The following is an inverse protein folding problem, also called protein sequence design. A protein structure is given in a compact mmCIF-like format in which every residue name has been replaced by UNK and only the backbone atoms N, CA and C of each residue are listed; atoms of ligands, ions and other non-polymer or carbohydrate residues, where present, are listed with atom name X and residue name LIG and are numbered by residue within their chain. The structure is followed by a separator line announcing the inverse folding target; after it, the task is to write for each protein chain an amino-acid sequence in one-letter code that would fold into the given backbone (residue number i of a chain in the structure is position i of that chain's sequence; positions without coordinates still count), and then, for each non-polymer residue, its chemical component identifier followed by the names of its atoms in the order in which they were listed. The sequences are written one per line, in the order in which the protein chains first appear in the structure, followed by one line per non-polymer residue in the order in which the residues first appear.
data_IF_180650580322
#
_entry.id   IF_180650580322
#
_cell.length_a   1.000
_cell.length_b   1.000
_cell.length_c   1.000
_cell.angle_alpha   90.00
_cell.angle_beta   90.00
_cell.angle_gamma   90.00
#
_symmetry.space_group_name_H-M   'P 1'
#
loop_
_entity.id
_entity.type
_entity.pdbx_description
1 polymer ?
#
# COMPACT_ATOMS: atom_id res chain seq x y z
N UNK A 1 4.92 7.41 16.71
CA UNK A 1 4.52 6.39 16.15
C UNK A 1 3.56 6.22 15.27
N UNK A 2 3.55 6.82 13.96
CA UNK A 2 2.43 7.35 13.17
C UNK A 2 1.31 6.21 13.22
N UNK A 3 0.04 6.78 12.46
CA UNK A 3 -0.99 5.44 12.86
C UNK A 3 -2.00 6.40 11.40
N UNK A 4 -2.32 5.24 10.54
CA UNK A 4 -3.34 5.50 9.60
C UNK A 4 -4.65 6.33 9.98
N UNK A 5 -5.20 6.66 9.21
CA UNK A 5 -6.76 7.51 9.57
C UNK A 5 -7.70 6.68 8.47
N UNK A 6 -7.72 5.86 9.13
CA UNK A 6 -9.42 5.12 8.25
C UNK A 6 -10.68 5.52 8.73
N UNK A 7 -11.46 5.88 7.19
CA UNK A 7 -12.18 6.51 6.90
C UNK A 7 -13.19 5.90 5.90
N UNK A 8 -14.75 5.48 6.53
CA UNK A 8 -15.86 5.55 5.41
C UNK A 8 -16.30 6.36 4.70
N UNK A 9 -16.63 6.29 4.00
CA UNK A 9 -16.88 7.19 2.48
C UNK A 9 -18.47 7.12 2.75
N UNK A 10 -19.33 6.40 2.98
CA UNK A 10 -20.71 6.36 3.50
C UNK A 10 -20.82 7.65 4.46
N UNK A 11 -19.74 7.57 5.57
CA UNK A 11 -20.10 8.60 6.68
C UNK A 11 -18.30 8.77 6.87
N UNK A 12 -18.16 10.22 6.42
CA UNK A 12 -16.69 10.36 6.22
C UNK A 12 -16.31 11.39 7.70
N UNK A 13 -17.02 11.48 8.13
CA UNK A 13 -17.02 12.12 9.75
C UNK A 13 -17.29 11.25 10.81
N UNK A 14 -17.81 10.31 10.97
CA UNK A 14 -17.37 9.52 11.88
C UNK A 14 -16.00 8.86 12.33
N UNK A 15 -15.82 9.02 12.92
CA UNK A 15 -14.14 8.81 13.78
C UNK A 15 -14.24 7.49 14.92
N UNK A 16 -13.39 7.18 14.52
CA UNK A 16 -12.93 5.99 15.83
C UNK A 16 -12.77 6.05 16.73
N UNK A 17 -11.73 7.40 16.79
CA UNK A 17 -11.11 8.28 17.64
C UNK A 17 -12.08 9.32 17.55
N UNK A 18 -12.33 9.48 19.27
CA UNK A 18 -13.13 11.29 19.44
C UNK A 18 -12.20 11.78 20.31
N UNK A 19 -11.41 11.39 21.51
CA UNK A 19 -10.86 12.20 22.36
C UNK A 19 -9.78 12.80 21.86
N UNK A 20 -9.56 14.82 22.19
CA UNK A 20 -8.65 15.37 21.71
C UNK A 20 -7.15 15.00 22.07
N UNK A 21 -7.05 14.19 22.77
CA UNK A 21 -5.40 13.63 23.34
C UNK A 21 -5.09 12.78 22.59
N UNK A 22 -6.45 11.83 22.17
CA UNK A 22 -5.59 10.66 21.55
C UNK A 22 -5.52 10.98 19.68
N UNK A 23 -6.54 11.97 19.65
CA UNK A 23 -6.56 12.31 17.93
C UNK A 23 -5.51 13.05 17.94
N UNK A 24 -4.52 13.83 18.88
CA UNK A 24 -3.27 14.28 19.03
C UNK A 24 -2.40 13.36 18.79
N UNK A 25 -2.27 12.01 19.79
CA UNK A 25 -1.35 11.05 19.96
C UNK A 25 -1.54 10.23 18.79
N UNK A 26 -2.43 9.65 17.82
CA UNK A 26 -2.92 8.84 17.09
C UNK A 26 -2.79 9.29 15.42
N UNK A 27 -2.41 10.71 15.55
CA UNK A 27 -2.19 11.66 14.47
C UNK A 27 -0.81 11.25 13.64
N UNK A 28 -0.59 11.63 12.39
CA UNK A 28 0.72 11.85 11.45
C UNK A 28 1.65 12.86 12.31
N UNK A 29 2.72 12.58 12.72
CA UNK A 29 3.72 13.58 13.24
C UNK A 29 5.18 13.35 12.38
N UNK A 30 5.53 12.87 11.82
CA UNK A 30 6.58 13.03 10.52
C UNK A 30 5.50 12.87 9.18
N UNK A 31 6.30 13.81 8.05
CA UNK A 31 5.58 13.52 6.85
C UNK A 31 7.22 13.64 5.72
N UNK A 32 6.99 12.38 5.06
CA UNK A 32 7.61 12.00 3.90
C UNK A 32 7.97 13.12 2.61
N UNK A 33 9.11 13.63 2.27
CA UNK A 33 9.56 14.53 1.44
C UNK A 33 10.11 14.10 0.32
N UNK A 34 10.60 14.37 -0.57
CA UNK A 34 11.56 13.80 -1.86
C UNK A 34 12.33 15.18 -2.32
N UNK A 35 13.07 15.25 -1.97
CA UNK A 35 14.47 16.37 -1.71
C UNK A 35 14.65 16.35 -2.94
N UNK A 36 14.75 17.07 -3.96
CA UNK A 36 14.76 17.55 -5.61
C UNK A 36 16.55 17.34 -5.55
N UNK A 37 17.21 17.82 -4.96
CA UNK A 37 18.53 18.63 -4.88
C UNK A 37 19.59 17.35 -4.90
N UNK A 38 18.88 16.42 -3.38
CA UNK A 38 19.82 14.99 -3.22
C UNK A 38 19.21 13.83 -3.90
N UNK A 39 17.87 14.21 -4.61
CA UNK A 39 17.39 13.17 -5.20
C UNK A 39 16.85 11.94 -4.17
N UNK A 40 16.61 12.01 -2.65
CA UNK A 40 16.55 11.09 -2.20
C UNK A 40 15.19 11.48 -1.43
N UNK A 41 14.80 10.60 -0.69
CA UNK A 41 13.44 10.25 -0.05
C UNK A 41 13.81 10.85 1.64
N UNK A 42 12.77 11.71 2.45
CA UNK A 42 13.41 11.81 3.75
C UNK A 42 12.03 12.26 4.46
N UNK A 43 12.14 11.40 5.47
CA UNK A 43 11.30 11.85 6.68
C UNK A 43 11.38 13.10 7.71
N UNK A 44 10.68 14.10 8.18
CA UNK A 44 10.44 14.94 8.25
C UNK A 44 9.95 15.21 9.48
N UNK A 45 9.78 15.45 10.95
CA UNK A 45 9.11 15.93 11.74
C UNK A 45 7.97 17.27 11.27
N UNK A 46 6.76 16.88 11.29
CA UNK A 46 5.97 17.55 10.62
C UNK A 46 6.31 19.22 11.24
N UNK A 47 6.44 19.45 12.66
CA UNK A 47 6.76 20.89 13.10
C UNK A 47 8.25 21.48 12.52
N UNK A 48 9.18 20.74 12.10
CA UNK A 48 9.71 21.03 11.01
C UNK A 48 9.98 21.43 9.58
N UNK A 49 8.94 20.49 8.92
CA UNK A 49 8.93 20.82 7.60
C UNK A 49 7.65 22.21 8.12
N UNK A 50 6.74 22.51 8.62
CA UNK A 50 6.15 23.69 8.56
C UNK A 50 7.11 24.71 8.53
N UNK A 51 8.12 24.56 9.65
CA UNK A 51 8.77 26.04 10.12
C UNK A 51 9.51 26.28 8.39
N UNK A 52 9.70 25.17 7.73
CA UNK A 52 10.65 25.63 6.38
C UNK A 52 9.95 25.66 5.20
N UNK A 53 8.44 25.58 5.40
CA UNK A 53 7.41 25.82 4.05
C UNK A 53 6.53 27.02 4.78
N UNK A 54 5.91 26.59 5.85
CA UNK A 54 4.98 27.79 6.39
C UNK A 54 4.07 27.71 5.37
N UNK A 55 3.35 28.75 5.50
CA UNK A 55 2.02 29.12 4.98
C UNK A 55 1.66 28.69 3.40
N UNK A 56 3.02 28.12 2.72
CA UNK A 56 2.86 28.18 1.27
C UNK A 56 1.92 26.65 0.90
N UNK A 57 1.96 25.99 2.00
CA UNK A 57 0.88 24.44 1.55
C UNK A 57 -0.19 25.12 1.16
N UNK A 58 -0.80 24.38 0.14
CA UNK A 58 -2.08 24.62 -0.12
C UNK A 58 -2.81 24.17 0.67
N UNK A 59 -4.26 25.05 0.91
CA UNK A 59 -5.43 23.77 1.80
C UNK A 59 -4.88 23.63 3.04
N UNK A 60 -4.58 24.35 3.51
CA UNK A 60 -3.87 24.00 5.18
C UNK A 60 -4.97 23.65 5.93
N UNK A 61 -6.13 24.54 6.13
CA UNK A 61 -7.94 24.21 6.91
C UNK A 61 -8.39 22.75 6.12
N UNK A 62 -8.06 22.53 5.18
CA UNK A 62 -8.29 20.90 5.24
C UNK A 62 -7.58 19.97 5.40
N UNK A 63 -6.20 20.27 5.78
CA UNK A 63 -5.19 19.21 6.43
C UNK A 63 -4.92 19.33 7.43
N UNK A 64 -5.55 20.16 8.52
CA UNK A 64 -4.87 20.34 9.97
C UNK A 64 -5.94 21.23 10.19
N UNK A 65 -5.96 20.30 11.69
CA UNK A 65 -6.96 21.09 12.97
C UNK A 65 -5.64 21.83 13.99
N UNK A 66 -5.87 22.70 14.94
CA UNK A 66 -5.11 23.06 16.13
C UNK A 66 -5.16 22.53 17.16
N UNK A 67 -4.61 21.76 17.74
CA UNK A 67 -4.74 20.92 19.48
C UNK A 67 -3.58 22.24 20.22
N UNK A 68 -5.01 22.60 20.92
CA UNK A 68 -4.59 23.76 22.00
C UNK A 68 -5.60 23.52 23.21
N UNK A 69 -4.98 23.79 24.25
CA UNK A 69 -6.06 23.14 25.62
C UNK A 69 -6.53 22.35 25.86
N UNK A 70 -5.50 20.76 25.51
CA UNK A 70 -6.43 19.66 25.53
C UNK A 70 -7.50 19.23 24.53
N UNK A 71 -7.51 20.35 23.22
CA UNK A 71 -9.14 20.56 22.58
C UNK A 71 -8.70 20.67 20.67
N UNK A 72 -9.44 19.81 20.33
CA UNK A 72 -9.11 20.02 18.24
C UNK A 72 -9.96 20.99 18.40
N UNK A 73 -9.49 22.04 18.10
CA UNK A 73 -9.94 23.35 17.07
C UNK A 73 -9.83 23.14 15.42
N UNK A 74 -10.68 23.40 14.72
CA UNK A 74 -10.73 23.51 13.28
C UNK A 74 -9.86 25.18 12.95
N UNK A 75 -9.07 24.86 12.06
CA UNK A 75 -7.96 26.14 11.35
C UNK A 75 -9.31 26.91 10.59
N UNK A 76 -9.79 27.88 11.48
CA UNK A 76 -11.10 28.92 10.29
C UNK A 76 -10.36 30.40 10.66
N UNK A 77 -10.44 31.03 9.19
CA UNK A 77 -10.16 32.87 9.51
C UNK A 77 -8.59 32.72 9.22
N UNK A 78 -8.01 33.78 9.46
CA UNK A 78 -6.60 34.19 9.48
C UNK A 78 -6.35 34.20 10.88
N UNK A 79 -5.55 33.09 10.81
CA UNK A 79 -4.55 33.47 12.32
C UNK A 79 -3.35 33.62 12.57
N UNK A 80 -3.48 35.13 13.12
CA UNK A 80 -2.57 35.59 13.49
C UNK A 80 -1.20 35.11 14.02
N UNK A 81 -1.21 34.29 14.87
CA UNK A 81 -0.01 32.75 15.20
C UNK A 81 -0.96 32.25 15.38
N UNK A 82 0.65 31.36 14.64
CA UNK A 82 0.26 29.83 14.16
C UNK A 82 1.31 28.67 14.83
N UNK A 83 1.66 28.24 15.36
CA UNK A 83 2.44 27.24 16.20
C UNK A 83 3.08 26.12 15.22
N UNK A 84 3.99 25.64 14.80
CA UNK A 84 3.80 24.63 14.04
C UNK A 84 3.64 23.56 15.18
N UNK A 85 4.22 23.32 15.89
CA UNK A 85 3.71 22.67 17.30
C UNK A 85 2.47 22.19 17.53
N UNK A 86 1.93 23.26 17.39
CA UNK A 86 -0.02 22.97 17.67
C UNK A 86 -0.94 22.34 16.46
N UNK A 87 -0.12 22.08 15.01
CA UNK A 87 -0.62 21.42 13.98
C UNK A 87 -1.07 19.86 13.97
N UNK A 88 -2.31 19.40 13.88
CA UNK A 88 -2.24 18.05 13.79
C UNK A 88 -2.59 17.80 12.84
N UNK A 89 -2.43 16.83 11.93
CA UNK A 89 -2.75 16.06 10.44
C UNK A 89 -4.03 15.46 11.15
N UNK A 90 -5.45 15.94 10.66
CA UNK A 90 -6.25 15.61 10.64
C UNK A 90 -7.29 15.07 9.62
N UNK A 91 -6.97 15.99 8.46
CA UNK A 91 -7.93 16.00 7.30
C UNK A 91 -9.77 16.64 7.32
N UNK A 92 -9.79 16.93 8.94
CA UNK A 92 -11.17 16.84 9.10
C UNK A 92 -12.01 17.89 7.97
N UNK A 93 -11.90 19.68 7.63
CA UNK A 93 -11.95 20.29 6.63
C UNK A 93 -12.09 19.18 5.33
N UNK A 94 -11.13 18.63 4.80
CA UNK A 94 -11.25 17.67 3.53
C UNK A 94 -12.60 17.25 3.80
N UNK A 95 -12.63 15.60 4.51
CA UNK A 95 -13.58 14.88 4.95
C UNK A 95 -14.95 15.25 4.97
N UNK A 96 -15.01 16.66 5.31
CA UNK A 96 -16.35 17.81 5.24
C UNK A 96 -16.84 18.53 3.95
N UNK A 97 -16.02 18.39 2.84
CA UNK A 97 -16.03 19.51 1.75
C UNK A 97 -16.68 17.79 0.68
N UNK A 98 -17.25 18.01 -0.37
CA UNK A 98 -16.99 17.98 -1.38
C UNK A 98 -15.93 16.45 -1.54
N UNK A 99 -15.35 16.47 -1.18
CA UNK A 99 -14.23 15.30 -1.69
C UNK A 99 -14.46 13.71 -1.72
N UNK A 100 -15.08 13.27 -0.28
CA UNK A 100 -15.62 12.35 0.25
C UNK A 100 -16.70 11.55 -1.16
N UNK A 101 -17.63 12.83 -1.65
CA UNK A 101 -18.54 12.35 -2.46
C UNK A 101 -17.94 11.83 -3.87
N UNK A 102 -17.23 12.96 -4.10
CA UNK A 102 -16.07 12.52 -5.56
C UNK A 102 -15.28 11.46 -5.54
N UNK A 103 -14.82 11.34 -4.65
CA UNK A 103 -14.01 9.82 -4.38
C UNK A 103 -15.04 8.60 -4.30
N UNK A 104 -16.21 8.51 -4.02
CA UNK A 104 -17.01 7.64 -3.87
C UNK A 104 -17.36 7.38 -5.02
N UNK A 105 -17.36 8.46 -5.82
CA UNK A 105 -18.24 8.29 -7.24
C UNK A 105 -17.15 7.72 -8.09
N UNK A 106 -15.92 8.41 -8.06
CA UNK A 106 -15.05 7.78 -8.95
C UNK A 106 -14.89 6.28 -8.43
N UNK A 107 -14.62 5.50 -6.97
CA UNK A 107 -14.72 4.27 -7.08
C UNK A 107 -15.98 3.62 -7.82
N UNK A 108 -17.04 3.82 -7.32
CA UNK A 108 -17.98 3.29 -8.01
C UNK A 108 -18.07 3.10 -9.45
N UNK A 109 -17.65 4.12 -10.02
CA UNK A 109 -17.44 4.27 -11.74
C UNK A 109 -16.52 3.21 -12.20
N UNK A 110 -15.39 3.13 -11.56
CA UNK A 110 -14.70 1.76 -11.16
C UNK A 110 -14.33 0.90 -11.51
N UNK A 111 -15.62 0.34 -10.20
CA UNK A 111 -15.96 -0.96 -9.82
C UNK A 111 -16.75 -1.05 -10.77
N UNK A 112 -17.76 -0.08 -11.41
CA UNK A 112 -18.46 -0.91 -12.20
C UNK A 112 -17.74 -1.19 -13.66
N UNK A 113 -17.27 -0.38 -14.05
CA UNK A 113 -16.14 -0.93 -15.11
C UNK A 113 -15.43 -1.65 -15.31
N UNK A 114 -14.75 -2.12 -14.62
CA UNK A 114 -13.83 -3.42 -13.99
C UNK A 114 -15.04 -4.62 -13.82
N UNK A 115 -16.04 -4.73 -13.30
CA UNK A 115 -17.18 -5.61 -12.94
C UNK A 115 -16.55 -6.09 -11.37
N UNK A 116 -15.32 -5.64 -10.45
CA UNK A 116 -14.97 -6.11 -9.70
C UNK A 116 -14.77 -5.01 -8.55
N UNK A 117 -15.05 -4.75 -7.24
CA UNK A 117 -14.47 -3.68 -6.33
C UNK A 117 -12.90 -3.56 -6.57
N UNK A 118 -12.27 -2.05 -6.98
CA UNK A 118 -11.34 -1.87 -7.20
C UNK A 118 -10.27 -1.21 -5.95
N UNK A 119 -8.82 -0.92 -5.65
CA UNK A 119 -8.38 -0.24 -4.39
C UNK A 119 -7.50 0.95 -5.22
N UNK A 120 -7.34 1.81 -4.79
CA UNK A 120 -6.82 3.08 -5.86
C UNK A 120 -5.74 4.04 -5.01
N UNK A 121 -4.35 4.12 -5.56
CA UNK A 121 -3.85 4.93 -4.63
C UNK A 121 -3.65 6.80 -5.90
N UNK A 122 -3.75 7.46 -4.97
CA UNK A 122 -3.73 8.96 -5.81
C UNK A 122 -3.05 9.78 -5.12
N UNK A 123 -2.71 10.97 -5.88
CA UNK A 123 -2.22 12.33 -5.61
C UNK A 123 -3.34 13.32 -5.60
N UNK A 124 -2.89 14.44 -4.94
CA UNK A 124 -4.04 15.82 -5.10
C UNK A 124 -3.17 16.71 -4.53
N UNK A 125 -3.11 17.80 -5.64
CA UNK A 125 -2.32 19.14 -5.71
C UNK A 125 -3.51 20.12 -4.64
N UNK A 126 -4.65 20.05 -4.53
CA UNK A 126 -5.44 20.71 -4.14
C UNK A 126 -6.30 21.22 -5.27
N UNK A 127 -6.29 21.34 -6.05
CA UNK A 127 -7.01 21.33 -7.48
C UNK A 127 -7.86 20.37 -8.15
N UNK A 128 -6.33 19.64 -8.52
CA UNK A 128 -6.83 17.79 -9.30
C UNK A 128 -6.54 16.86 -8.51
N UNK A 129 -6.92 16.06 -9.32
CA UNK A 129 -6.69 14.66 -8.52
C UNK A 129 -6.12 13.64 -9.61
N UNK A 130 -4.86 13.07 -9.29
CA UNK A 130 -4.20 12.31 -9.94
C UNK A 130 -4.34 10.68 -9.06
N UNK A 131 -4.91 9.98 -10.33
CA UNK A 131 -5.14 8.79 -10.01
C UNK A 131 -3.58 8.20 -10.25
N UNK A 132 -3.07 7.33 -9.28
CA UNK A 132 -1.24 6.79 -9.31
C UNK A 132 -1.76 5.50 -9.68
N UNK A 133 -2.62 4.71 -8.73
CA UNK A 133 -2.85 2.97 -9.43
C UNK A 133 -4.42 2.92 -9.19
N UNK A 134 -4.56 1.85 -9.60
CA UNK A 134 -5.67 1.38 -9.68
C UNK A 134 -5.61 0.17 -9.85
N UNK A 135 -6.25 -0.99 -8.86
CA UNK A 135 -6.14 -2.01 -9.03
C UNK A 135 -7.36 -2.87 -8.73
N UNK A 136 -8.05 -3.65 -9.55
CA UNK A 136 -9.00 -4.62 -8.95
C UNK A 136 -8.56 -5.31 -7.45
N UNK A 137 -9.57 -5.27 -6.85
CA UNK A 137 -9.76 -5.91 -5.67
C UNK A 137 -9.84 -7.70 -5.79
N UNK A 138 -9.23 -8.30 -6.65
CA UNK A 138 -9.46 -9.63 -6.88
C UNK A 138 -10.13 -10.21 -5.93
N UNK A 139 -11.74 -10.45 -6.07
CA UNK A 139 -12.62 -10.86 -4.92
C UNK A 139 -12.06 -12.24 -5.03
N UNK A 140 -11.50 -12.46 -3.44
CA UNK A 140 -11.53 -14.04 -2.77
C UNK A 140 -13.16 -14.62 -3.37
N UNK A 141 -14.29 -14.37 -3.60
CA UNK A 141 -15.33 -14.67 -4.36
C UNK A 141 -14.82 -15.87 -5.36
N UNK A 142 -13.88 -16.20 -5.75
CA UNK A 142 -13.28 -17.35 -6.37
C UNK A 142 -12.09 -18.44 -5.47
N UNK A 143 -12.33 -17.82 -4.27
CA UNK A 143 -11.90 -18.68 -3.43
C UNK A 143 -12.56 -19.85 -2.72
N UNK A 144 -12.98 -20.57 -3.52
CA UNK A 144 -13.79 -22.20 -3.12
C UNK A 144 -12.97 -22.25 -1.85
N UNK A 145 -13.66 -22.73 -0.41
CA UNK A 145 -12.91 -23.07 0.29
C UNK A 145 -12.83 -24.72 0.00
N UNK A 146 -11.50 -24.75 -0.11
CA UNK A 146 -10.62 -25.85 -0.69
C UNK A 146 -10.36 -26.46 0.53
N UNK A 147 -11.01 -27.38 1.48
CA UNK A 147 -10.87 -28.01 2.49
C UNK A 147 -8.98 -28.70 2.17
N UNK A 148 -8.65 -28.11 2.77
CA UNK A 148 -7.01 -28.49 2.80
C UNK A 148 -7.22 -29.61 4.00
N UNK A 149 -6.37 -30.85 3.48
CA UNK A 149 -6.71 -32.14 4.22
C UNK A 149 -5.15 -31.87 5.58
N UNK A 150 -6.04 -32.17 6.67
CA UNK A 150 -5.52 -31.86 8.13
C UNK A 150 -4.32 -32.92 8.43
N UNK A 151 -4.58 -34.17 7.62
CA UNK A 151 -3.57 -35.10 8.07
C UNK A 151 -3.16 -35.80 6.83
N UNK A 152 -2.40 -34.67 6.01
CA UNK A 152 -1.10 -35.13 5.33
C UNK A 152 -0.26 -36.11 6.01
N UNK A 153 0.19 -36.95 5.24
CA UNK A 153 1.16 -37.68 6.31
C UNK A 153 2.77 -36.92 5.88
N UNK A 154 3.90 -37.00 6.69
CA UNK A 154 4.98 -35.76 6.60
C UNK A 154 5.57 -36.37 5.52
N UNK A 155 5.67 -37.46 5.01
CA UNK A 155 6.18 -38.32 3.83
C UNK A 155 5.82 -37.56 2.69
N UNK A 156 3.90 -37.17 2.55
CA UNK A 156 3.74 -36.38 1.44
C UNK A 156 3.70 -35.11 1.12
N UNK A 157 4.43 -34.73 2.10
CA UNK A 157 4.41 -32.83 2.26
C UNK A 157 5.94 -32.30 1.74
N UNK A 158 6.07 -31.56 0.34
CA UNK A 158 6.81 -31.26 0.34
C UNK A 158 7.46 -29.80 0.64
N UNK A 159 6.06 -29.05 0.85
CA UNK A 159 6.54 -28.00 1.27
C UNK A 159 5.46 -27.55 2.47
N UNK A 160 5.52 -26.40 3.92
CA UNK A 160 4.56 -25.86 4.42
C UNK A 160 4.47 -24.32 5.07
N UNK A 161 3.18 -24.08 4.96
CA UNK A 161 3.53 -22.05 5.27
C UNK A 161 2.34 -21.64 6.33
N UNK A 162 2.56 -21.21 7.26
CA UNK A 162 2.50 -20.69 7.80
C UNK A 162 1.97 -18.85 8.35
N UNK A 163 2.26 -18.34 7.23
CA UNK A 163 1.86 -16.88 7.07
C UNK A 163 1.39 -16.80 5.46
N UNK A 164 0.43 -15.69 5.01
CA UNK A 164 0.39 -14.98 3.95
C UNK A 164 -0.35 -16.37 3.04
N UNK A 165 -1.06 -17.40 3.45
CA UNK A 165 -1.14 -18.64 2.33
C UNK A 165 -2.62 -18.18 1.89
N UNK A 166 -3.17 -17.77 0.76
CA UNK A 166 -4.59 -17.73 0.39
C UNK A 166 -4.96 -19.23 0.09
N UNK A 167 -6.36 -19.29 0.52
CA UNK A 167 -6.69 -20.93 -0.17
C UNK A 167 -7.02 -21.21 -1.08
N UNK A 168 -6.34 -21.88 -1.81
CA UNK A 168 -6.29 -22.36 -3.31
C UNK A 168 -5.98 -24.19 -3.54
N UNK A 169 -6.11 -24.70 -4.63
CA UNK A 169 -5.86 -25.92 -4.81
C UNK A 169 -6.01 -26.12 -6.70
N UNK A 170 -4.99 -26.38 -6.69
CA UNK A 170 -4.46 -26.87 -8.23
C UNK A 170 -3.75 -28.44 -8.14
N UNK A 171 -4.69 -28.97 -9.28
CA UNK A 171 -4.12 -30.90 -9.19
C UNK A 171 -3.43 -31.23 -10.72
N UNK A 172 -3.12 -32.44 -10.74
CA UNK A 172 -2.51 -32.79 -11.81
C UNK A 172 -0.68 -32.44 -11.84
N UNK A 173 -0.47 -31.67 -10.24
CA UNK A 173 1.19 -30.99 -10.77
C UNK A 173 1.96 -32.30 -10.70
N UNK A 174 3.32 -32.48 -11.58
CA UNK A 174 4.18 -33.69 -11.20
C UNK A 174 5.16 -32.86 -11.43
N UNK A 175 5.46 -31.50 -11.37
CA UNK A 175 6.97 -30.83 -11.33
C UNK A 175 6.94 -29.66 -10.50
N UNK A 176 7.72 -29.63 -10.06
CA UNK A 176 8.49 -28.34 -8.93
C UNK A 176 9.42 -27.81 -8.80
N UNK A 177 9.70 -26.51 -9.79
CA UNK A 177 10.82 -25.76 -10.38
C UNK A 177 11.05 -24.99 -9.22
N UNK A 178 11.68 -24.66 -8.42
CA UNK A 178 11.94 -24.55 -7.26
C UNK A 178 13.42 -23.75 -7.52
N UNK A 179 13.44 -22.00 -7.07
CA UNK A 179 14.73 -21.35 -6.99
C UNK A 179 14.72 -21.09 -5.70
N UNK A 180 15.69 -21.99 -4.98
CA UNK A 180 16.12 -21.17 -3.62
C UNK A 180 16.06 -19.61 -3.13
N UNK A 181 15.38 -19.13 -2.69
CA UNK A 181 15.33 -17.68 -2.42
C UNK A 181 16.85 -17.06 -1.67
N UNK A 182 17.07 -18.41 -0.53
CA UNK A 182 18.78 -17.94 -0.35
C UNK A 182 19.69 -17.63 -1.29
N UNK A 183 19.99 -18.90 -2.24
CA UNK A 183 20.82 -18.78 -3.44
C UNK A 183 20.51 -17.69 -4.14
N UNK A 184 19.57 -17.36 -4.84
CA UNK A 184 19.37 -16.55 -5.92
C UNK A 184 19.34 -14.71 -4.93
N UNK A 185 19.40 -14.96 -3.83
CA UNK A 185 19.80 -13.77 -2.94
C UNK A 185 21.31 -13.73 -3.11
N UNK A 186 22.16 -14.78 -2.64
CA UNK A 186 23.44 -14.35 -2.71
C UNK A 186 24.23 -14.08 -4.16
N UNK A 187 23.61 -13.72 -4.93
CA UNK A 187 24.30 -13.73 -6.37
C UNK A 187 24.38 -12.07 -6.17
N UNK A 188 25.33 -12.22 -6.72
CA UNK A 188 26.12 -10.58 -6.45
C UNK A 188 25.85 -9.76 -7.89
N UNK A 189 25.67 -10.43 -9.23
CA UNK A 189 25.62 -9.73 -10.45
C UNK A 189 24.56 -9.81 -10.99
N UNK A 190 23.86 -8.63 -11.84
CA UNK A 190 22.72 -8.66 -12.65
C UNK A 190 22.62 -9.95 -13.60
N UNK A 191 24.22 -10.61 -14.11
CA UNK A 191 23.92 -10.92 -14.86
C UNK A 191 24.19 -12.38 -14.59
N UNK A 192 23.95 -12.65 -13.33
CA UNK A 192 23.59 -14.03 -12.94
C UNK A 192 22.38 -14.26 -12.62
N UNK A 193 21.56 -13.25 -11.93
CA UNK A 193 20.15 -13.59 -12.29
C UNK A 193 19.24 -13.18 -13.27
N UNK A 194 19.85 -13.16 -14.54
CA UNK A 194 19.63 -13.28 -15.99
C UNK A 194 19.97 -14.10 -16.43
N UNK A 195 21.34 -15.10 -15.67
CA UNK A 195 20.92 -16.81 -15.93
C UNK A 195 20.30 -17.27 -15.44
N UNK A 196 19.81 -17.22 -14.26
CA UNK A 196 18.71 -18.07 -13.82
C UNK A 196 17.43 -17.49 -14.07
N UNK A 197 16.78 -16.83 -14.86
CA UNK A 197 16.39 -16.24 -15.64
C UNK A 197 15.69 -16.75 -16.94
N UNK A 198 17.02 -16.93 -17.63
CA UNK A 198 17.36 -17.58 -18.61
C UNK A 198 16.76 -19.41 -18.56
N UNK A 199 17.65 -19.78 -17.83
CA UNK A 199 17.20 -21.32 -17.21
C UNK A 199 15.81 -21.38 -16.67
N UNK A 200 15.51 -20.61 -15.66
CA UNK A 200 13.73 -20.50 -15.80
C UNK A 200 12.84 -20.79 -17.26
N UNK A 201 13.47 -20.28 -18.10
CA UNK A 201 12.16 -19.76 -19.47
C UNK A 201 12.60 -21.19 -20.39
N UNK A 202 13.67 -21.59 -20.32
CA UNK A 202 14.22 -22.74 -20.84
C UNK A 202 13.09 -23.73 -20.30
N UNK A 203 13.26 -24.09 -18.66
CA UNK A 203 12.98 -24.85 -18.00
C UNK A 203 10.75 -25.09 -18.58
N UNK A 204 10.69 -23.56 -18.42
CA UNK A 204 9.28 -23.10 -18.69
C UNK A 204 8.35 -23.58 -20.06
N UNK A 205 9.58 -23.87 -21.23
CA UNK A 205 9.16 -24.38 -22.57
C UNK A 205 9.08 -25.70 -22.51
N UNK A 206 10.20 -26.54 -21.44
CA UNK A 206 10.59 -27.38 -21.87
C UNK A 206 9.13 -28.91 -20.81
N UNK A 207 8.54 -28.25 -20.26
CA UNK A 207 7.82 -28.79 -19.50
C UNK A 207 6.28 -28.59 -19.68
N UNK A 208 5.54 -29.99 -19.61
CA UNK A 208 3.92 -29.97 -20.01
C UNK A 208 3.41 -28.36 -19.16
N UNK A 209 2.73 -28.00 -20.42
CA UNK A 209 1.58 -26.96 -20.09
C UNK A 209 0.87 -27.76 -18.47
N UNK A 210 0.12 -26.48 -17.82
CA UNK A 210 -0.12 -26.73 -16.47
C UNK A 210 0.13 -27.57 -15.80
N UNK A 211 1.15 -28.49 -15.79
CA UNK A 211 1.58 -29.25 -15.26
C UNK A 211 2.72 -29.44 -13.80
N UNK A 212 2.77 -27.92 -13.97
CA UNK A 212 4.51 -27.91 -13.08
C UNK A 212 4.05 -26.61 -12.22
N UNK A 213 4.54 -26.18 -11.21
CA UNK A 213 4.71 -24.99 -10.15
C UNK A 213 5.72 -24.52 -10.21
N UNK A 214 6.15 -23.23 -10.30
CA UNK A 214 7.28 -22.44 -10.11
C UNK A 214 7.17 -21.87 -8.95
N UNK A 215 8.39 -21.72 -8.29
CA UNK A 215 8.16 -21.51 -6.86
C UNK A 215 9.90 -20.18 -6.54
N UNK A 216 9.96 -19.27 -6.26
CA UNK A 216 10.98 -18.51 -5.99
C UNK A 216 10.45 -17.34 -5.28
N UNK A 217 11.80 -16.43 -4.88
CA UNK A 217 11.80 -15.42 -4.05
C UNK A 217 11.22 -14.13 -5.11
N UNK A 218 10.24 -13.51 -4.21
CA UNK A 218 9.90 -11.91 -4.20
C UNK A 218 8.73 -12.37 -5.76
N UNK A 219 8.54 -11.20 -6.32
CA UNK A 219 7.62 -10.77 -7.59
C UNK A 219 8.60 -11.66 -8.89
N UNK A 220 7.48 -12.65 -9.16
CA UNK A 220 7.71 -12.72 -10.79
C UNK A 220 7.60 -12.42 -11.56
N UNK A 221 7.84 -11.83 -13.01
CA UNK A 221 7.93 -11.05 -14.16
C UNK A 221 8.05 -9.14 -13.65
N UNK A 222 8.60 -9.03 -13.08
CA UNK A 222 9.04 -7.61 -12.55
C UNK A 222 9.56 -7.12 -13.51
N UNK A 223 9.34 -5.79 -14.08
CA UNK A 223 9.92 -5.04 -14.74
C UNK A 223 11.25 -4.08 -14.06
N UNK A 224 10.94 -4.32 -12.79
CA UNK A 224 11.14 -3.24 -11.56
C UNK A 224 13.05 -3.80 -11.16
N UNK A 225 13.81 -3.39 -9.53
CA UNK A 225 14.67 -4.30 -9.24
C UNK A 225 14.34 -5.63 -9.39
N UNK A 226 15.60 -6.32 -10.27
CA UNK A 226 15.86 -7.51 -10.24
C UNK A 226 16.25 -8.52 -9.12
N UNK A 227 16.36 -7.71 -8.24
CA UNK A 227 16.91 -8.06 -6.85
C UNK A 227 15.02 -8.64 -6.00
N UNK A 228 14.16 -7.74 -6.48
CA UNK A 228 13.21 -7.89 -5.71
C UNK A 228 11.96 -9.53 -6.28
N UNK A 229 12.91 -10.29 -7.65
CA UNK A 229 12.60 -11.16 -7.66
C UNK A 229 12.78 -11.75 -9.24
N UNK A 230 12.23 -12.98 -9.75
CA UNK A 230 13.16 -13.49 -10.97
C UNK A 230 12.41 -12.91 -12.04
N UNK A 231 13.54 -12.32 -13.28
CA UNK A 231 12.43 -12.37 -14.22
C UNK A 231 12.15 -12.94 -15.43
N UNK A 232 10.54 -12.79 -15.66
CA UNK A 232 10.36 -13.60 -17.06
C UNK A 232 9.79 -12.79 -17.96
#
# INVERSE_FOLDING_TARGET
TDYPVLVALEQPTLRAVQQPDEIYRYSQHDVDVVDLRESQFESLPLAEFMRRVGRKIPNMNRIFSIYRDRQILPMVGVMAQLEPEELVVTFDGLLRSGFPHELKSMLDLLEEGLGEPVDVEFAHDGENFFMLQCRALSRGSSAQRVEVPIDVPEESKVFSAHRYVQMGQEKDLEYVVLIDPRDYESLETREEMLRVARAVGAVNNALPKKKFLLMGPGRWGSRGDIKLGVPV
#
